data_IF_835450998357
#
_entry.id   IF_835450998357
#
_cell.length_a   1.000
_cell.length_b   1.000
_cell.length_c   1.000
_cell.angle_alpha   90.00
_cell.angle_beta   90.00
_cell.angle_gamma   90.00
#
_symmetry.space_group_name_H-M   'P 1'
#
loop_
_entity.id
_entity.type
_entity.pdbx_description
1 polymer ?
#
# COMPACT_ATOMS: atom_id res chain seq x y z
N UNK A 1 -0.73 11.52 -21.43
CA UNK A 1 -0.68 10.01 -21.33
C UNK A 1 -1.01 9.23 -20.60
N UNK A 2 -2.20 8.23 -20.72
CA UNK A 2 -2.29 7.48 -20.15
C UNK A 2 -1.70 7.12 -18.55
N UNK A 3 -0.47 6.67 -18.78
CA UNK A 3 0.23 5.99 -17.94
C UNK A 3 0.99 6.98 -17.06
N UNK A 4 1.16 8.14 -16.97
CA UNK A 4 1.51 8.80 -16.22
C UNK A 4 0.35 9.21 -15.19
N UNK A 5 -0.98 9.26 -16.11
CA UNK A 5 -1.87 9.55 -14.70
C UNK A 5 -2.17 8.70 -14.08
N UNK A 6 -1.94 7.29 -14.22
CA UNK A 6 -1.64 5.82 -13.52
C UNK A 6 -0.67 6.13 -12.51
N UNK A 7 0.23 6.76 -13.20
CA UNK A 7 1.94 6.85 -11.90
C UNK A 7 1.22 7.80 -11.07
N UNK A 8 0.77 8.69 -11.41
CA UNK A 8 0.59 10.11 -10.32
C UNK A 8 -0.62 9.41 -9.39
N UNK A 9 -1.54 8.19 -9.95
CA UNK A 9 -2.50 8.09 -9.01
C UNK A 9 -1.71 7.13 -7.90
N UNK A 10 -0.79 5.94 -8.53
CA UNK A 10 -0.17 5.23 -7.76
C UNK A 10 0.48 6.27 -6.82
N UNK A 11 1.31 7.06 -7.07
CA UNK A 11 2.05 8.01 -6.09
C UNK A 11 1.40 8.80 -5.27
N UNK A 12 -0.15 9.28 -5.11
CA UNK A 12 -0.84 9.89 -4.90
C UNK A 12 -2.11 9.30 -3.29
N UNK A 13 -1.89 7.56 -3.88
CA UNK A 13 -3.00 6.51 -3.47
C UNK A 13 -2.64 6.80 -1.73
N UNK A 14 -3.35 7.20 -1.01
CA UNK A 14 -3.39 6.99 0.37
C UNK A 14 -4.61 6.19 1.21
N UNK A 15 -4.85 5.84 1.97
CA UNK A 15 -5.80 5.52 2.74
C UNK A 15 -6.52 5.89 3.28
N UNK A 16 -8.21 6.54 2.83
CA UNK A 16 -9.26 7.91 3.05
C UNK A 16 -9.92 7.26 4.94
N UNK A 17 -9.96 7.87 5.36
CA UNK A 17 -10.79 7.37 7.01
C UNK A 17 -10.31 6.19 7.03
N UNK A 18 -11.09 5.31 7.45
CA UNK A 18 -10.38 3.71 8.22
C UNK A 18 -10.59 2.70 6.64
N UNK A 19 -10.88 3.22 5.44
CA UNK A 19 -11.47 2.01 4.42
C UNK A 19 -9.57 1.34 3.74
N UNK A 20 -9.32 0.66 4.72
CA UNK A 20 -8.33 0.22 3.91
C UNK A 20 -8.32 -1.11 3.54
N UNK A 21 -9.75 -1.70 2.82
CA UNK A 21 -9.89 -2.34 2.00
C UNK A 21 -10.33 -2.16 0.57
N UNK A 22 -10.68 -0.82 0.74
CA UNK A 22 -10.62 0.18 -0.36
C UNK A 22 -9.52 0.49 -1.46
N UNK A 23 -8.63 1.02 -0.40
CA UNK A 23 -6.91 1.44 -0.53
C UNK A 23 -6.39 0.27 -0.97
N UNK A 24 -6.43 -1.18 -0.31
CA UNK A 24 -5.62 -2.54 -1.26
C UNK A 24 -6.24 -2.44 -2.42
N UNK A 25 -7.49 -2.49 -2.99
CA UNK A 25 -8.06 -3.58 -3.65
C UNK A 25 -7.72 -1.75 -4.68
N UNK A 26 -7.74 -0.53 -4.46
CA UNK A 26 -6.95 0.11 -5.59
C UNK A 26 -5.69 0.00 -5.93
N UNK A 27 -4.65 -0.44 -4.78
CA UNK A 27 -3.50 -0.14 -4.95
C UNK A 27 -3.20 -1.27 -5.90
N UNK A 28 -3.39 -2.79 -5.38
CA UNK A 28 -3.58 -4.03 -6.18
C UNK A 28 -4.10 -3.56 -8.18
N UNK A 29 -4.99 -3.36 -8.20
CA UNK A 29 -5.57 -2.44 -9.40
C UNK A 29 -4.34 -1.58 -10.29
N UNK A 30 -4.14 -0.57 -9.21
CA UNK A 30 -2.64 -0.06 -9.98
C UNK A 30 -1.51 -0.64 -10.45
N UNK A 31 -0.77 -1.48 -9.43
CA UNK A 31 0.53 -1.83 -9.46
C UNK A 31 0.30 -3.28 -10.63
N UNK A 32 -0.55 -3.90 -11.26
CA UNK A 32 -1.07 -4.66 -12.31
C UNK A 32 -0.58 -3.86 -13.15
N UNK A 33 -1.43 -2.54 -13.33
CA UNK A 33 -1.83 -1.79 -14.82
C UNK A 33 -0.25 -1.00 -15.20
N UNK A 34 0.55 -1.06 -14.09
CA UNK A 34 1.35 -0.21 -13.95
C UNK A 34 2.92 -0.74 -13.29
N UNK A 35 3.16 -2.36 -13.72
CA UNK A 35 4.14 -3.06 -13.29
C UNK A 35 5.25 -2.51 -13.47
N UNK A 36 5.74 -1.69 -14.04
CA UNK A 36 7.17 -1.45 -14.56
C UNK A 36 7.47 -0.40 -13.46
N UNK A 37 6.60 0.38 -12.84
CA UNK A 37 7.18 1.20 -11.62
C UNK A 37 7.37 0.68 -10.49
N UNK A 38 7.02 -0.64 -10.25
CA UNK A 38 7.17 -1.05 -8.93
C UNK A 38 7.58 -3.06 -9.35
N UNK A 39 8.46 -2.70 -9.76
CA UNK A 39 9.03 -4.39 -10.80
C UNK A 39 9.43 -5.25 -9.89
N UNK A 40 10.00 -4.97 -8.71
CA UNK A 40 10.05 -5.92 -7.83
C UNK A 40 9.02 -5.96 -6.20
N UNK A 41 9.37 -7.09 -5.58
CA UNK A 41 8.34 -7.22 -4.20
C UNK A 41 8.38 -5.75 -2.95
N UNK A 42 9.58 -5.30 -2.98
CA UNK A 42 10.25 -4.98 -2.19
C UNK A 42 9.69 -3.27 -2.35
N UNK A 43 9.82 -2.71 -3.46
CA UNK A 43 9.02 -1.68 -3.92
C UNK A 43 7.18 -1.60 -3.88
N UNK A 44 6.59 -2.62 -3.90
CA UNK A 44 5.38 -2.97 -3.72
C UNK A 44 5.07 -2.85 -2.21
N UNK A 45 6.15 -2.86 -1.36
CA UNK A 45 6.23 -3.22 0.04
C UNK A 45 6.19 -1.85 0.79
N UNK A 46 7.31 -1.06 0.26
CA UNK A 46 7.63 0.12 0.26
C UNK A 46 6.68 1.38 0.33
N UNK A 47 6.13 1.12 -0.99
CA UNK A 47 5.01 2.11 -1.87
C UNK A 47 3.21 1.47 -1.09
N UNK A 48 3.37 0.19 -0.65
CA UNK A 48 2.72 0.20 0.04
C UNK A 48 1.93 0.57 1.47
N UNK A 49 2.94 0.65 2.39
CA UNK A 49 3.66 1.15 3.82
C UNK A 49 3.34 3.19 3.59
N UNK A 50 4.17 3.24 2.25
CA UNK A 50 3.81 4.93 2.30
C UNK A 50 2.38 5.49 1.78
N UNK A 51 1.07 4.72 1.65
CA UNK A 51 0.11 5.29 1.75
C UNK A 51 -0.68 4.85 2.56
N UNK A 52 -0.42 4.69 4.00
CA UNK A 52 -0.93 4.12 4.67
C UNK A 52 -0.91 5.22 5.73
N UNK A 53 -1.62 5.37 7.03
CA UNK A 53 -1.54 6.40 8.08
C UNK A 53 -0.34 6.23 8.85
N UNK A 54 0.68 7.55 9.58
CA UNK A 54 1.67 7.56 9.76
C UNK A 54 1.85 6.83 11.07
N UNK A 55 0.35 6.99 12.07
CA UNK A 55 0.07 5.99 13.25
C UNK A 55 0.51 4.33 12.94
N UNK A 56 0.29 3.73 12.04
CA UNK A 56 0.47 2.71 11.41
C UNK A 56 1.46 2.07 10.61
N UNK A 57 2.31 3.31 9.65
CA UNK A 57 3.40 2.94 9.39
C UNK A 57 4.89 2.60 10.10
N UNK A 58 4.79 3.45 11.34
CA UNK A 58 5.66 2.73 12.37
C UNK A 58 5.98 1.50 12.80
N UNK A 59 4.69 0.92 12.76
CA UNK A 59 4.83 -0.75 13.44
C UNK A 59 5.06 -1.96 12.13
N UNK A 60 4.65 -0.87 10.99
CA UNK A 60 4.82 -1.92 9.71
C UNK A 60 6.19 -1.47 9.30
N UNK A 61 6.87 -0.98 9.60
CA UNK A 61 8.32 -0.59 9.44
C UNK A 61 9.17 -1.39 10.21
N UNK A 62 8.76 -1.58 11.73
CA UNK A 62 9.34 -2.45 12.81
C UNK A 62 8.92 -3.85 12.19
N UNK A 63 7.78 -4.57 11.89
CA UNK A 63 7.23 -5.80 11.26
C UNK A 63 8.02 -6.32 10.11
N UNK A 64 8.52 -5.49 9.85
CA UNK A 64 9.63 -5.39 8.25
C UNK A 64 9.37 -6.88 7.46
N UNK A 65 7.87 -6.52 6.83
CA UNK A 65 7.06 -7.34 6.11
C UNK A 65 8.21 -7.83 4.63
N UNK A 66 8.26 -8.49 4.37
CA UNK A 66 9.22 -9.06 2.97
C UNK A 66 8.26 -9.53 1.54
N UNK A 67 6.82 -9.20 1.64
CA UNK A 67 5.78 -8.95 1.05
C UNK A 67 4.68 -8.44 0.99
N UNK A 68 4.25 -8.00 -0.04
CA UNK A 68 3.02 -7.36 -0.14
C UNK A 68 1.93 -7.85 0.95
N UNK A 69 1.80 -9.51 0.54
CA UNK A 69 0.69 -9.99 1.39
C UNK A 69 1.02 -9.80 2.53
N UNK A 70 1.80 -9.82 3.16
CA UNK A 70 2.53 -10.19 4.51
C UNK A 70 1.97 -8.59 5.08
N UNK A 71 2.36 -7.46 4.26
CA UNK A 71 1.79 -6.23 4.70
C UNK A 71 1.02 -5.83 5.01
N UNK A 72 -0.30 -6.47 3.67
CA UNK A 72 -1.47 -6.23 4.12
C UNK A 72 -2.21 -6.99 4.97
N UNK A 73 -1.72 -7.99 5.61
CA UNK A 73 -2.09 -9.10 6.62
C UNK A 73 -2.27 -8.08 7.85
N UNK A 74 -0.83 -8.05 8.02
CA UNK A 74 -0.04 -6.93 9.39
C UNK A 74 -1.15 -5.43 9.61
N UNK A 75 -1.54 -4.62 8.31
CA UNK A 75 -1.80 -3.64 8.42
C UNK A 75 -3.69 -3.65 8.88
N UNK A 76 -4.18 -5.42 8.41
CA UNK A 76 -5.73 -5.69 8.72
C UNK A 76 -5.63 -5.85 10.40
N UNK A 77 -4.63 -6.32 10.78
CA UNK A 77 -4.84 -6.42 12.43
C UNK A 77 -4.15 -5.50 13.22
N UNK A 78 -3.88 -4.63 12.67
CA UNK A 78 -3.10 -3.04 12.85
C UNK A 78 -4.58 -1.91 12.90
N UNK A 79 -5.32 -2.02 12.23
CA UNK A 79 -6.62 -1.81 11.98
C UNK A 79 -7.60 -2.28 13.06
N UNK A 80 -7.41 -3.83 13.14
CA UNK A 80 -8.78 -4.27 13.85
C UNK A 80 -8.10 -4.18 15.50
N UNK A 81 -6.72 -3.88 15.99
CA UNK A 81 -6.93 -3.55 17.50
C UNK A 81 -6.91 -1.97 17.53
N UNK A 82 -7.27 -1.12 17.00
CA UNK A 82 -7.48 0.21 17.01
C UNK A 82 -8.98 0.90 17.09
N UNK A 83 -9.90 -0.74 16.83
CA UNK A 83 -11.29 -0.29 16.97
C UNK A 83 -12.06 -0.73 18.27
#
# INVERSE_FOLDING_TARGET
>A
NEVQKMETKLWNLTVKGNDLTAYIQRFQELILLCTKMVPNEEDRVERFIGGLPDNIQGNMITANPARLQDAIRIANQLLDKKL
#
